data_IF_124870304009
#
_entry.id   IF_124870304009
#
_cell.length_a   1.000
_cell.length_b   1.000
_cell.length_c   1.000
_cell.angle_alpha   90.00
_cell.angle_beta   90.00
_cell.angle_gamma   90.00
#
_symmetry.space_group_name_H-M   'P 1'
#
loop_
_entity.id
_entity.type
_entity.pdbx_description
1 polymer ?
#
# COMPACT_ATOMS: atom_id res chain seq x y z
N UNK A 1 -15.11 -4.41 18.34
CA UNK A 1 -15.61 -5.62 17.94
C UNK A 1 -16.60 -5.19 16.71
N UNK A 2 -17.53 -4.24 16.10
CA UNK A 2 -18.26 -4.27 14.73
C UNK A 2 -17.48 -3.50 13.75
N UNK A 3 -16.70 -2.09 14.36
CA UNK A 3 -15.91 -1.59 13.38
C UNK A 3 -14.66 -2.40 12.79
N UNK A 4 -13.96 -3.53 13.47
CA UNK A 4 -13.12 -4.23 12.73
C UNK A 4 -13.57 -5.02 11.99
N UNK A 5 -14.78 -5.21 12.33
CA UNK A 5 -15.26 -6.73 11.31
C UNK A 5 -15.43 -5.75 9.61
N UNK A 6 -15.77 -4.70 9.75
CA UNK A 6 -16.56 -3.26 9.01
C UNK A 6 -14.48 -3.00 8.00
N UNK A 7 -13.51 -2.91 8.51
CA UNK A 7 -12.29 -2.49 8.13
C UNK A 7 -11.89 -3.44 7.51
N UNK A 8 -11.69 -4.93 8.16
CA UNK A 8 -11.58 -6.13 7.54
C UNK A 8 -12.33 -6.19 6.36
N UNK A 9 -13.65 -6.47 6.64
CA UNK A 9 -14.61 -6.77 5.23
C UNK A 9 -14.09 -5.11 3.85
N UNK A 10 -13.75 -4.37 4.25
CA UNK A 10 -13.37 -3.15 3.17
C UNK A 10 -11.89 -3.85 2.42
N UNK A 11 -11.22 -4.37 2.97
CA UNK A 11 -9.47 -4.79 2.76
C UNK A 11 -10.07 -5.96 1.99
N UNK A 12 -10.69 -7.22 2.15
CA UNK A 12 -11.44 -8.32 1.41
C UNK A 12 -11.97 -7.62 0.03
N UNK A 13 -12.68 -7.14 0.35
CA UNK A 13 -13.55 -6.31 -1.07
C UNK A 13 -12.69 -5.61 -1.65
N UNK A 14 -11.47 -4.95 -1.35
CA UNK A 14 -10.65 -4.11 -2.29
C UNK A 14 -9.67 -5.70 -3.00
N UNK A 15 -9.20 -5.89 -1.96
CA UNK A 15 -7.82 -6.99 -2.58
C UNK A 15 -8.38 -8.04 -3.38
N UNK A 16 -10.30 -8.31 -3.06
CA UNK A 16 -10.77 -9.49 -4.02
C UNK A 16 -10.92 -9.14 -5.72
N UNK A 17 -11.22 -7.41 -5.82
CA UNK A 17 -11.68 -6.67 -6.86
C UNK A 17 -10.31 -6.39 -7.75
N UNK A 18 -9.03 -5.94 -6.54
CA UNK A 18 -7.70 -6.28 -7.34
C UNK A 18 -7.15 -7.81 -8.34
N UNK A 19 -7.93 -8.78 -7.43
CA UNK A 19 -7.39 -10.07 -8.32
C UNK A 19 -8.07 -9.79 -8.89
N UNK A 20 -9.59 -9.91 -9.44
CA UNK A 20 -10.56 -10.10 -10.45
C UNK A 20 -9.66 -8.95 -11.25
N UNK A 21 -9.48 -7.99 -11.57
CA UNK A 21 -8.64 -6.90 -12.22
C UNK A 21 -7.77 -7.75 -12.99
N UNK A 22 -6.65 -8.29 -11.68
CA UNK A 22 -5.43 -8.69 -12.43
C UNK A 22 -5.41 -10.05 -13.43
N UNK A 23 -6.87 -10.53 -13.16
CA UNK A 23 -6.94 -11.75 -13.88
C UNK A 23 -7.40 -11.52 -15.24
N UNK A 24 -8.13 -10.38 -15.12
CA UNK A 24 -8.84 -10.29 -16.49
C UNK A 24 -7.53 -9.22 -17.43
N UNK A 25 -6.69 -8.50 -16.48
CA UNK A 25 -5.92 -7.73 -17.59
C UNK A 25 -4.62 -7.65 -16.92
N UNK A 26 -3.35 -7.71 -17.94
CA UNK A 26 -2.01 -7.47 -17.66
C UNK A 26 -1.58 -6.21 -16.72
N UNK A 27 -1.22 -6.28 -15.88
CA UNK A 27 -0.48 -5.43 -14.99
C UNK A 27 -0.29 -4.12 -15.77
N UNK A 28 0.37 -4.42 -16.92
CA UNK A 28 0.98 -3.07 -17.64
C UNK A 28 -0.22 -1.90 -18.46
N UNK A 29 -1.65 -2.95 -18.94
CA UNK A 29 -2.51 -2.60 -19.51
C UNK A 29 -3.14 -1.81 -17.92
N UNK A 30 -2.98 -1.76 -16.78
CA UNK A 30 -3.74 -1.60 -15.91
C UNK A 30 -3.24 -0.42 -15.62
N UNK A 31 -1.79 -0.29 -15.90
CA UNK A 31 -0.29 1.05 -15.39
C UNK A 31 -0.87 2.61 -16.27
N UNK A 32 -0.90 1.70 -17.63
CA UNK A 32 -1.23 2.64 -18.76
C UNK A 32 -2.64 3.13 -18.98
N UNK A 33 -3.40 3.02 -18.59
CA UNK A 33 -4.80 3.44 -18.19
C UNK A 33 -4.97 4.37 -17.09
N UNK A 34 -4.97 5.62 -17.24
CA UNK A 34 -5.58 6.40 -15.78
C UNK A 34 -6.70 6.42 -15.38
N UNK A 35 -7.87 5.63 -15.46
CA UNK A 35 -8.88 5.89 -14.95
C UNK A 35 -8.56 4.50 -14.07
N UNK A 36 -8.66 3.37 -14.58
CA UNK A 36 -7.38 2.25 -14.05
C UNK A 36 -6.67 2.25 -12.94
N UNK A 37 -5.70 2.91 -13.34
CA UNK A 37 -4.17 3.53 -12.41
C UNK A 37 -5.14 3.90 -11.10
N UNK A 38 -6.12 4.79 -11.45
CA UNK A 38 -5.95 5.92 -10.03
C UNK A 38 -7.36 5.02 -9.42
N UNK A 39 -7.64 3.89 -9.76
CA UNK A 39 -8.96 3.14 -9.46
C UNK A 39 -8.08 1.70 -8.24
N UNK A 40 -7.13 1.67 -8.62
CA UNK A 40 -6.07 0.69 -7.81
C UNK A 40 -5.58 1.19 -6.96
N UNK A 41 -5.22 2.88 -7.19
CA UNK A 41 -4.20 3.24 -5.67
C UNK A 41 -5.22 3.29 -5.65
N UNK A 42 -6.43 4.19 -5.26
CA UNK A 42 -7.69 4.36 -4.42
C UNK A 42 -8.39 2.97 -3.49
N UNK A 43 -8.09 1.72 -4.14
CA UNK A 43 -8.60 0.46 -3.36
C UNK A 43 -7.26 0.35 -2.61
N UNK A 44 -5.76 0.63 -2.89
CA UNK A 44 -4.70 0.64 -2.00
C UNK A 44 -4.75 1.28 -1.16
N UNK A 45 -4.79 2.59 -1.39
CA UNK A 45 -4.89 3.45 -0.13
C UNK A 45 -6.02 2.91 0.76
N UNK A 46 -7.35 2.80 0.72
CA UNK A 46 -8.40 2.47 1.82
C UNK A 46 -8.00 1.76 2.54
N UNK A 47 -7.47 0.37 1.76
CA UNK A 47 -7.04 -1.06 2.20
C UNK A 47 -6.22 -0.57 3.41
N UNK A 48 -5.01 0.36 3.20
CA UNK A 48 -3.44 0.76 4.02
C UNK A 48 -4.30 1.54 5.34
N UNK A 49 -5.57 2.13 4.69
CA UNK A 49 -5.87 3.09 5.59
C UNK A 49 -7.01 2.05 6.98
N UNK A 50 -7.50 1.38 6.20
CA UNK A 50 -8.18 0.25 7.35
C UNK A 50 -7.29 -0.61 8.00
N UNK A 51 -6.22 -1.08 7.49
CA UNK A 51 -5.11 -1.75 8.16
C UNK A 51 -4.72 -0.84 9.19
N UNK A 52 -4.16 0.61 9.43
CA UNK A 52 -3.63 1.50 10.40
C UNK A 52 -4.46 2.09 11.27
N UNK A 53 -6.24 2.03 11.19
CA UNK A 53 -7.20 2.45 11.88
C UNK A 53 -7.54 0.96 12.48
N UNK A 54 -7.79 0.02 12.18
CA UNK A 54 -7.46 -0.96 13.26
C UNK A 54 -5.99 -1.57 14.09
N UNK A 55 -5.10 -1.20 13.44
CA UNK A 55 -3.95 -1.27 14.44
C UNK A 55 -3.89 -0.74 15.41
N UNK A 56 -4.81 0.87 15.09
CA UNK A 56 -4.73 1.58 16.02
C UNK A 56 -5.64 1.64 17.28
N UNK A 57 -7.24 1.06 16.55
CA UNK A 57 -7.94 0.63 17.54
C UNK A 57 -7.41 -0.85 18.61
N UNK A 58 -6.58 -1.47 18.17
CA UNK A 58 -5.79 -3.02 18.53
C UNK A 58 -5.15 -2.18 19.68
N UNK A 59 -4.06 -1.12 19.71
CA UNK A 59 -3.26 -0.26 20.42
C UNK A 59 -4.19 0.10 21.36
N UNK A 60 -5.07 0.89 21.02
CA UNK A 60 -5.89 1.28 22.08
C UNK A 60 -6.73 0.28 23.03
N UNK A 61 -7.43 -0.65 22.37
CA UNK A 61 -7.75 -1.74 23.06
C UNK A 61 -6.98 -2.55 24.01
N UNK A 62 -5.14 -3.25 23.96
CA UNK A 62 -4.10 -3.35 24.85
C UNK A 62 -4.01 -2.41 25.69
N UNK A 63 -4.61 -0.81 26.04
CA UNK A 63 -4.42 0.00 27.27
C UNK A 63 -2.99 0.91 26.36
N UNK A 64 -2.26 0.39 25.48
CA UNK A 64 -1.47 1.20 24.90
C UNK A 64 -1.37 3.03 25.03
N UNK A 65 -0.49 4.11 24.81
CA UNK A 65 -0.45 5.21 24.37
C UNK A 65 -1.31 5.00 22.50
N UNK A 66 -1.98 6.34 22.34
CA UNK A 66 -2.26 6.01 21.21
C UNK A 66 -1.41 6.70 20.32
N UNK A 67 -0.53 5.99 19.03
CA UNK A 67 0.23 6.45 18.18
C UNK A 67 0.07 8.18 17.31
N UNK A 68 1.06 8.61 17.95
CA UNK A 68 1.13 10.01 17.37
C UNK A 68 0.85 10.79 15.73
N UNK A 69 1.02 9.30 14.65
CA UNK A 69 0.78 9.69 13.44
C UNK A 69 0.26 8.11 13.13
N UNK A 70 -0.05 7.85 11.53
CA UNK A 70 -0.47 6.66 11.27
C UNK A 70 0.82 6.19 11.05
N UNK A 71 1.95 6.38 10.61
CA UNK A 71 3.11 6.29 10.47
C UNK A 71 4.22 5.18 11.59
N UNK A 72 3.42 5.85 12.50
CA UNK A 72 3.97 5.03 14.03
C UNK A 72 2.79 3.64 14.58
N UNK A 73 1.92 3.49 13.64
CA UNK A 73 0.88 2.20 14.30
C UNK A 73 1.78 1.08 14.25
N UNK A 74 2.30 0.58 13.03
CA UNK A 74 3.18 -0.14 12.51
C UNK A 74 4.10 -0.42 13.80
N UNK A 75 4.95 0.54 13.89
CA UNK A 75 6.13 0.64 14.96
C UNK A 75 5.74 0.09 16.50
N UNK A 76 4.46 0.65 16.51
CA UNK A 76 3.99 0.27 17.75
C UNK A 76 3.42 -0.61 18.38
N UNK A 77 3.05 -1.73 16.84
CA UNK A 77 2.31 -2.72 17.09
C UNK A 77 3.20 -4.02 17.13
N UNK A 78 4.87 -3.53 16.59
CA UNK A 78 5.89 -4.35 16.40
C UNK A 78 6.34 -4.12 17.76
N UNK A 79 6.33 -3.38 18.60
CA UNK A 79 7.25 -3.10 19.81
C UNK A 79 6.34 -3.73 20.98
N UNK A 80 4.63 -4.15 20.76
CA UNK A 80 3.96 -4.72 21.38
C UNK A 80 4.09 -6.39 21.26
N UNK A 81 4.44 -6.48 20.14
CA UNK A 81 4.86 -8.33 19.43
C UNK A 81 3.51 -8.74 19.01
N UNK A 82 2.42 -7.58 18.59
CA UNK A 82 1.81 -7.73 17.68
C UNK A 82 1.85 -8.50 16.03
N UNK A 83 3.08 -7.58 15.77
CA UNK A 83 3.36 -8.01 14.17
C UNK A 83 5.04 -8.16 14.81
N UNK A 84 5.63 -9.04 13.61
CA UNK A 84 7.09 -9.22 13.82
C UNK A 84 7.68 -7.99 13.09
N UNK A 85 8.97 -7.89 13.38
CA UNK A 85 10.10 -6.50 12.45
C UNK A 85 9.81 -7.33 10.95
N UNK A 86 9.62 -7.85 10.60
CA UNK A 86 9.03 -8.34 9.10
C UNK A 86 8.13 -7.18 8.71
N UNK A 87 6.76 -7.76 9.39
CA UNK A 87 5.99 -7.12 9.51
C UNK A 87 5.20 -5.76 9.82
N UNK A 88 6.11 -5.56 10.57
CA UNK A 88 6.79 -3.77 10.65
C UNK A 88 6.51 -3.26 9.43
N UNK A 89 6.05 -1.79 8.95
CA UNK A 89 7.15 -1.43 7.84
C UNK A 89 8.23 -0.49 8.51
N UNK A 90 8.94 -1.14 9.06
CA UNK A 90 10.51 -0.46 9.94
C UNK A 90 11.32 -0.81 8.99
N UNK A 91 11.70 -0.40 7.84
CA UNK A 91 12.81 0.18 7.32
C UNK A 91 13.13 1.72 8.22
N UNK A 92 14.66 2.02 8.23
CA UNK A 92 14.80 3.10 9.22
C UNK A 92 14.34 4.22 9.22
N UNK A 93 13.81 4.52 7.58
CA UNK A 93 13.35 6.10 7.13
C UNK A 93 12.26 6.40 7.06
N UNK A 94 10.83 5.98 7.80
CA UNK A 94 9.58 6.16 8.21
C UNK A 94 8.57 6.65 6.76
N UNK A 95 8.78 5.89 5.48
CA UNK A 95 7.82 5.95 4.45
C UNK A 95 6.47 7.03 4.78
N UNK A 96 6.35 8.24 4.96
CA UNK A 96 4.77 8.80 4.75
C UNK A 96 4.17 8.28 3.11
N UNK A 97 3.41 7.53 3.63
CA UNK A 97 2.74 6.65 2.25
C UNK A 97 1.98 7.99 1.64
N UNK A 98 1.35 8.82 2.11
CA UNK A 98 0.40 9.67 1.88
C UNK A 98 0.39 10.86 1.47
N UNK A 99 1.69 11.52 0.86
CA UNK A 99 1.94 12.68 0.60
C UNK A 99 2.53 12.91 -1.05
N UNK A 100 3.20 11.87 -1.26
CA UNK A 100 3.70 11.84 -3.14
C UNK A 100 4.00 11.24 -3.68
N UNK A 101 2.45 10.75 -4.82
CA UNK A 101 2.91 10.03 -5.85
C UNK A 101 3.71 11.13 -6.65
N UNK A 102 5.30 10.76 -6.76
CA UNK A 102 6.10 11.37 -7.47
C UNK A 102 6.10 11.44 -9.00
N UNK A 103 5.86 12.40 -9.50
CA UNK A 103 5.89 12.58 -11.32
C UNK A 103 6.73 11.97 -11.83
N UNK A 104 7.99 11.51 -10.81
CA UNK A 104 8.81 10.42 -11.23
C UNK A 104 8.43 8.87 -11.41
N UNK A 105 7.28 8.33 -10.82
CA UNK A 105 6.44 7.69 -10.74
C UNK A 105 6.03 7.40 -12.60
N UNK A 106 4.95 8.43 -12.52
CA UNK A 106 4.29 8.37 -13.70
C UNK A 106 5.58 8.44 -15.01
N UNK A 107 6.45 8.96 -14.45
CA UNK A 107 7.76 9.22 -15.99
C UNK A 107 8.28 7.52 -16.57
N UNK A 108 8.80 7.19 -15.05
CA UNK A 108 9.16 5.95 -15.21
C UNK A 108 8.21 4.38 -15.87
N UNK A 109 6.89 4.82 -16.14
CA UNK A 109 6.35 3.79 -16.49
C UNK A 109 5.78 4.15 -18.01
N UNK A 110 6.19 5.55 -18.67
CA UNK A 110 5.86 5.88 -19.99
C UNK A 110 6.82 5.86 -20.89
N UNK A 111 8.45 5.29 -20.54
CA UNK A 111 9.21 5.26 -21.30
C UNK A 111 8.63 4.08 -21.94
N UNK A 112 8.70 4.25 -23.55
CA UNK A 112 8.87 3.32 -24.63
C UNK A 112 10.67 2.41 -24.39
N UNK A 113 9.84 1.05 -24.32
CA UNK A 113 11.18 0.64 -24.02
C UNK A 113 12.01 0.40 -25.37
N UNK A 114 11.37 1.12 -26.64
CA UNK A 114 12.28 1.62 -27.86
C UNK A 114 12.76 2.37 -27.55
N UNK A 115 13.07 3.26 -26.34
CA UNK A 115 13.80 4.62 -26.20
C UNK A 115 14.67 4.71 -25.58
N UNK A 116 15.48 3.39 -25.02
CA UNK A 116 16.68 3.40 -24.43
C UNK A 116 17.45 2.65 -25.99
N UNK A 117 18.57 3.39 -26.46
CA UNK A 117 19.65 2.63 -27.54
C UNK A 117 20.80 2.53 -26.34
N UNK A 118 20.72 2.17 -25.68
CA UNK A 118 22.26 2.01 -24.16
C UNK A 118 22.06 0.61 -23.82
N UNK A 119 21.46 -0.65 -24.44
CA UNK A 119 22.04 -1.89 -23.95
C UNK A 119 21.82 -2.79 -24.95
N UNK A 120 22.80 -3.15 -25.39
CA UNK A 120 22.62 -3.78 -27.08
C UNK A 120 24.14 -4.01 -27.29
N UNK A 121 25.32 -3.93 -26.34
CA UNK A 121 26.86 -4.78 -27.23
C UNK A 121 27.77 -5.27 -25.58
N UNK A 122 27.31 -6.55 -25.67
CA UNK A 122 28.39 -7.35 -24.21
C UNK A 122 28.34 -8.71 -25.35
N UNK A 123 29.25 -8.42 -26.47
CA UNK A 123 29.68 -9.80 -26.80
C UNK A 123 30.98 -10.52 -25.56
#
# INVERSE_FOLDING_TARGET
MGKLIELHAVIEENTRKLRQLLSERSVGSVLRDYYMLNAVLHMLQVSIQALIDMGAHLIAEMGEKPPGSYSEVPVVLEKIGVLSREEGFSDEKGYRVQEHISPRVYEGFHRDPREDPGRGEIR
#
